data_IF_440048763952
#
_entry.id   IF_440048763952
#
_cell.length_a   1.000
_cell.length_b   1.000
_cell.length_c   1.000
_cell.angle_alpha   90.00
_cell.angle_beta   90.00
_cell.angle_gamma   90.00
#
_symmetry.space_group_name_H-M   'P 1'
#
loop_
_entity.id
_entity.type
_entity.pdbx_description
1 polymer ?
#
# COMPACT_ATOMS: atom_id res chain seq x y z
N UNK A 1 -12.15 -2.84 0.78
CA UNK A 1 -11.89 -3.65 -0.15
C UNK A 1 -12.87 -4.81 -0.41
N UNK A 2 -13.41 -5.41 0.39
CA UNK A 2 -14.66 -5.54 0.25
C UNK A 2 -15.85 -5.80 -0.77
N UNK A 3 -16.49 -4.52 -0.84
CA UNK A 3 -17.01 -3.84 -1.70
C UNK A 3 -16.66 -3.97 -3.29
N UNK A 4 -15.30 -3.75 -3.07
CA UNK A 4 -14.73 -3.53 -4.55
C UNK A 4 -14.77 -4.94 -5.04
N UNK A 5 -14.10 -6.12 -4.08
CA UNK A 5 -13.94 -7.38 -4.46
C UNK A 5 -15.32 -7.78 -5.51
N UNK A 6 -16.79 -7.34 -3.91
CA UNK A 6 -17.86 -7.97 -4.64
C UNK A 6 -18.45 -7.27 -5.76
N UNK A 7 -17.77 -6.09 -6.73
CA UNK A 7 -17.99 -5.36 -7.75
C UNK A 7 -17.02 -6.73 -8.92
N UNK A 8 -15.76 -7.06 -8.69
CA UNK A 8 -14.84 -7.83 -9.26
C UNK A 8 -15.53 -8.64 -9.49
N UNK A 9 -15.75 -9.42 -8.82
CA UNK A 9 -16.34 -11.21 -8.59
C UNK A 9 -17.69 -11.25 -9.50
N UNK A 10 -18.33 -9.64 -9.75
CA UNK A 10 -19.48 -9.60 -10.28
C UNK A 10 -19.42 -9.10 -11.79
N UNK A 11 -18.18 -8.78 -12.09
CA UNK A 11 -17.66 -8.40 -13.53
C UNK A 11 -17.29 -9.41 -14.49
N UNK A 12 -18.81 -9.71 -15.86
CA UNK A 12 -18.84 -10.59 -16.73
C UNK A 12 -17.85 -10.04 -18.18
N UNK A 13 -17.39 -9.16 -18.29
CA UNK A 13 -16.43 -8.85 -19.17
C UNK A 13 -15.24 -8.79 -19.20
N UNK A 14 -14.79 -8.93 -19.97
CA UNK A 14 -12.85 -9.30 -20.20
C UNK A 14 -12.71 -7.80 -19.91
N UNK A 15 -11.37 -7.82 -19.41
CA UNK A 15 -10.44 -6.43 -19.17
C UNK A 15 -9.30 -6.56 -18.96
N UNK A 16 -8.67 -5.25 -19.28
CA UNK A 16 -6.81 -5.44 -19.76
C UNK A 16 -6.29 -4.60 -18.19
N UNK A 17 -6.95 -3.74 -17.73
CA UNK A 17 -6.71 -2.59 -16.50
C UNK A 17 -8.13 -2.90 -15.91
N UNK A 18 -7.49 -3.27 -14.15
CA UNK A 18 -8.63 -2.85 -12.94
C UNK A 18 -9.07 -2.02 -12.15
N UNK A 19 -9.16 -0.68 -11.90
CA UNK A 19 -8.87 -0.28 -10.94
C UNK A 19 -9.76 0.06 -9.91
N UNK A 20 -9.13 -0.10 -8.71
CA UNK A 20 -9.90 0.16 -7.35
C UNK A 20 -9.42 1.98 -7.15
N UNK A 21 -10.75 2.36 -7.32
CA UNK A 21 -11.14 3.72 -6.78
C UNK A 21 -11.93 4.20 -5.82
N UNK A 22 -11.67 5.07 -4.68
CA UNK A 22 -12.57 5.84 -3.54
C UNK A 22 -13.62 6.30 -4.25
N UNK A 23 -14.95 6.49 -3.91
CA UNK A 23 -15.62 7.31 -4.36
C UNK A 23 -15.60 8.56 -3.78
N UNK A 24 -14.85 9.15 -3.03
CA UNK A 24 -14.48 10.98 -2.70
C UNK A 24 -13.04 10.69 -3.18
N UNK A 25 -12.89 10.81 -4.20
CA UNK A 25 -12.06 11.15 -5.25
C UNK A 25 -12.40 11.73 -6.44
N UNK A 26 -11.35 12.87 -6.92
CA UNK A 26 -11.60 13.70 -7.92
C UNK A 26 -10.58 13.37 -8.91
N UNK A 27 -10.34 13.18 -10.06
CA UNK A 27 -9.07 13.27 -11.18
C UNK A 27 -9.20 14.20 -11.81
N UNK A 28 -7.81 14.33 -12.04
CA UNK A 28 -7.71 15.30 -13.35
C UNK A 28 -8.12 14.47 -15.09
N UNK A 29 -8.61 15.55 -15.64
CA UNK A 29 -9.31 15.01 -16.86
C UNK A 29 -8.55 13.91 -17.49
N UNK A 30 -7.67 14.47 -17.72
CA UNK A 30 -6.28 13.63 -18.76
C UNK A 30 -5.69 12.28 -17.83
N UNK A 31 -6.29 11.71 -16.65
CA UNK A 31 -5.80 11.00 -15.84
C UNK A 31 -5.85 9.40 -16.23
N UNK A 32 -7.14 9.04 -17.02
CA UNK A 32 -7.18 7.96 -17.78
C UNK A 32 -6.60 8.06 -19.06
N UNK A 33 -6.25 8.85 -19.59
CA UNK A 33 -5.34 8.76 -21.04
C UNK A 33 -4.12 7.78 -20.54
N UNK A 34 -3.29 9.47 -19.51
CA UNK A 34 -2.12 8.77 -19.26
C UNK A 34 -1.89 7.08 -18.38
N UNK A 35 -3.08 7.05 -17.94
CA UNK A 35 -3.01 5.75 -17.57
C UNK A 35 -2.92 4.60 -18.43
N UNK A 36 -3.77 4.49 -19.19
CA UNK A 36 -3.92 3.90 -21.14
C UNK A 36 -2.50 3.70 -21.54
N UNK A 37 -2.15 4.93 -21.74
CA UNK A 37 -0.59 4.98 -22.17
C UNK A 37 0.61 4.55 -21.73
N UNK A 38 0.46 4.81 -20.04
CA UNK A 38 1.33 3.78 -19.33
C UNK A 38 1.57 2.60 -19.24
N UNK A 39 0.27 2.05 -19.30
CA UNK A 39 -0.14 0.62 -19.56
C UNK A 39 0.50 -0.07 -21.00
N UNK A 40 -0.27 0.57 -21.97
CA UNK A 40 0.43 0.25 -23.27
C UNK A 40 2.14 0.22 -23.77
N UNK A 41 2.54 1.19 -23.11
CA UNK A 41 4.16 1.40 -23.38
C UNK A 41 5.12 0.63 -22.35
N UNK A 42 4.48 -0.04 -21.46
CA UNK A 42 5.01 -1.02 -20.80
C UNK A 42 4.41 -2.27 -20.60
N UNK A 43 4.82 -3.30 -20.74
CA UNK A 43 4.51 -4.72 -20.35
C UNK A 43 4.82 -5.18 -18.52
N UNK A 44 5.49 -4.43 -18.41
CA UNK A 44 6.31 -5.15 -17.08
C UNK A 44 5.91 -4.43 -16.20
N UNK A 45 4.69 -3.44 -16.50
CA UNK A 45 4.03 -2.37 -15.94
C UNK A 45 2.48 -2.98 -14.96
N UNK A 46 2.82 -3.31 -13.35
CA UNK A 46 1.79 -4.11 -12.72
C UNK A 46 0.81 -2.66 -12.31
N UNK A 47 1.18 -1.80 -11.76
CA UNK A 47 0.87 -0.70 -10.92
C UNK A 47 1.09 0.38 -11.39
N UNK A 48 0.21 1.53 -11.70
CA UNK A 48 -0.23 2.75 -12.09
C UNK A 48 -1.20 3.81 -10.60
N UNK A 49 -0.64 4.92 -10.71
CA UNK A 49 -1.35 5.63 -9.92
C UNK A 49 -1.13 6.96 -9.97
N UNK A 50 -1.38 7.78 -9.37
CA UNK A 50 -0.65 9.49 -9.03
C UNK A 50 -0.48 9.69 -7.75
N UNK A 51 -0.36 11.23 -7.45
CA UNK A 51 -0.29 11.40 -5.80
C UNK A 51 -1.30 12.22 -5.72
N UNK A 52 -1.64 11.70 -4.24
CA UNK A 52 -3.09 12.22 -3.70
C UNK A 52 -2.53 13.50 -2.87
N UNK A 53 -3.95 14.44 -3.29
CA UNK A 53 -3.59 15.82 -2.34
C UNK A 53 -4.97 15.79 -1.73
N UNK A 54 -5.32 15.68 -0.19
CA UNK A 54 -5.97 16.13 0.37
C UNK A 54 -5.82 17.71 -0.04
N UNK A 55 -7.54 18.25 0.81
CA UNK A 55 -7.41 19.46 1.45
C UNK A 55 -6.96 19.60 2.72
N UNK A 56 -5.79 20.62 2.45
CA UNK A 56 -5.59 21.71 3.96
C UNK A 56 -5.45 23.02 4.13
N UNK A 57 -6.68 23.36 4.74
CA UNK A 57 -7.29 24.49 4.91
C UNK A 57 -7.53 25.07 3.15
N UNK A 58 -7.28 26.33 2.62
CA UNK A 58 -7.43 26.57 1.25
C UNK A 58 -6.53 25.93 0.12
N UNK A 59 -5.95 25.01 0.29
CA UNK A 59 -5.00 24.30 -0.75
C UNK A 59 -5.06 23.32 -0.68
N UNK A 60 -5.03 22.69 -1.71
CA UNK A 60 -4.20 20.99 -2.22
C UNK A 60 -3.40 20.81 -2.06
N UNK A 61 -2.56 20.04 -1.12
CA UNK A 61 -1.55 19.78 -0.87
C UNK A 61 -1.13 18.02 -1.06
N UNK A 62 -0.04 17.82 -1.81
CA UNK A 62 0.36 16.40 -2.01
C UNK A 62 0.94 15.83 -0.78
N UNK A 63 0.01 14.67 -0.13
CA UNK A 63 0.27 14.04 1.07
C UNK A 63 1.52 13.61 1.13
N UNK A 64 2.13 13.53 2.20
CA UNK A 64 3.98 13.06 2.76
C UNK A 64 4.08 11.69 2.36
N UNK A 65 2.61 10.61 2.71
CA UNK A 65 2.93 9.57 2.35
C UNK A 65 3.34 9.13 0.68
N UNK A 66 2.12 9.69 0.03
CA UNK A 66 2.65 9.71 -1.42
C UNK A 66 4.06 9.92 -2.06
N UNK A 67 5.04 11.08 -1.34
CA UNK A 67 6.22 11.10 -1.91
C UNK A 67 7.13 10.83 -1.42
N UNK A 68 6.51 9.34 -0.87
CA UNK A 68 8.03 8.15 -0.69
C UNK A 68 7.67 7.07 -1.58
N UNK A 69 7.07 6.93 -2.77
CA UNK A 69 6.70 6.60 -3.81
C UNK A 69 6.06 5.36 -3.50
N UNK A 70 5.19 5.65 -2.86
CA UNK A 70 4.24 4.88 -2.17
C UNK A 70 2.47 4.86 -2.72
N UNK A 71 1.97 3.58 -3.68
CA UNK A 71 1.33 4.35 -4.49
C UNK A 71 0.03 3.79 -3.37
N UNK A 72 -1.28 5.09 -3.15
CA UNK A 72 -2.51 5.01 -2.71
C UNK A 72 -3.15 4.27 -2.75
N UNK A 73 -4.05 3.41 -1.77
CA UNK A 73 -5.06 2.71 -1.59
C UNK A 73 -6.18 3.21 -2.67
N UNK A 74 -6.21 4.25 -2.48
CA UNK A 74 -7.90 5.25 -3.24
C UNK A 74 -7.78 4.97 -4.76
N UNK A 75 -6.51 5.10 -5.27
CA UNK A 75 -6.32 5.33 -6.90
C UNK A 75 -5.54 4.68 -7.55
N UNK A 76 -5.62 2.90 -6.95
CA UNK A 76 -4.84 2.03 -7.43
C UNK A 76 -5.34 1.59 -9.02
N UNK A 77 -4.32 1.05 -10.22
CA UNK A 77 -4.92 0.61 -10.98
C UNK A 77 -3.65 -0.44 -10.97
N UNK A 78 -4.31 -1.58 -11.98
CA UNK A 78 -3.72 -2.80 -12.18
C UNK A 78 -3.35 -2.96 -13.41
N UNK A 79 -2.54 -3.93 -13.69
CA UNK A 79 -2.79 -4.40 -15.63
C UNK A 79 -3.18 -6.04 -14.96
N UNK A 80 -4.24 -6.72 -15.69
CA UNK A 80 -4.65 -8.32 -15.71
C UNK A 80 -3.90 -8.77 -14.81
N UNK A 81 -2.74 -9.04 -15.69
CA UNK A 81 -1.40 -10.10 -15.59
C UNK A 81 -0.95 -9.69 -13.89
N UNK A 82 -0.57 -8.48 -13.67
CA UNK A 82 -0.62 -8.10 -12.39
C UNK A 82 -1.84 -8.47 -11.17
N UNK A 83 -2.80 -8.50 -11.73
CA UNK A 83 -3.88 -8.38 -10.61
C UNK A 83 -3.88 -10.04 -10.72
N UNK A 84 -4.13 -10.78 -11.32
CA UNK A 84 -4.10 -12.22 -11.36
C UNK A 84 -3.07 -12.81 -10.73
N UNK A 85 -1.84 -12.69 -10.98
CA UNK A 85 -0.51 -12.78 -10.11
C UNK A 85 0.05 -13.14 -8.71
N UNK A 86 -0.75 -11.59 -8.61
CA UNK A 86 -0.08 -11.55 -7.04
C UNK A 86 -1.96 -11.77 -6.19
N UNK A 87 -2.87 -12.01 -7.20
CA UNK A 87 -3.48 -13.48 -6.29
C UNK A 87 -5.14 -12.27 -5.80
N UNK A 88 -5.27 -11.19 -6.34
CA UNK A 88 -5.85 -10.27 -6.33
C UNK A 88 -5.32 -9.47 -4.67
N UNK A 89 -6.61 -8.55 -4.03
CA UNK A 89 -6.75 -7.89 -3.03
C UNK A 89 -6.79 -8.53 -1.85
N UNK A 90 -5.93 -8.21 -0.86
CA UNK A 90 -6.36 -9.14 0.67
C UNK A 90 -6.88 -8.35 1.44
N UNK A 91 -8.23 -8.99 2.29
CA UNK A 91 -8.94 -8.05 2.97
C UNK A 91 -8.05 -7.87 4.18
N UNK A 92 -7.15 -6.76 4.47
CA UNK A 92 -6.95 -6.78 5.63
C UNK A 92 -6.26 -5.45 5.73
N UNK A 93 -5.64 -5.07 6.62
CA UNK A 93 -5.24 -3.25 6.93
C UNK A 93 -3.78 -3.53 6.40
N UNK A 94 -3.47 -2.50 5.30
CA UNK A 94 -2.02 -2.20 4.90
C UNK A 94 -2.03 -3.37 3.74
N UNK A 95 -3.51 -3.78 3.24
CA UNK A 95 -3.85 -4.37 1.81
C UNK A 95 -2.70 -3.39 0.87
N UNK A 96 -2.86 -2.04 0.99
CA UNK A 96 -2.05 -1.35 -0.06
C UNK A 96 -0.98 -1.16 -0.08
N UNK A 97 0.32 -1.91 1.05
CA UNK A 97 1.41 -1.91 0.94
C UNK A 97 1.77 -3.32 0.66
N UNK A 98 1.49 -4.39 0.77
CA UNK A 98 1.06 -5.78 0.68
C UNK A 98 1.07 -6.03 -0.87
N UNK A 99 -0.13 -5.37 -1.61
CA UNK A 99 -0.42 -5.57 -3.02
C UNK A 99 1.01 -4.99 -3.92
N UNK A 100 1.69 -4.41 -3.39
CA UNK A 100 2.90 -3.40 -3.81
C UNK A 100 4.04 -3.93 -4.04
N UNK A 101 4.12 -5.02 -3.00
CA UNK A 101 5.68 -5.86 -1.92
C UNK A 101 4.90 -7.01 -2.75
N UNK A 102 3.61 -7.39 -3.41
CA UNK A 102 3.54 -8.61 -4.01
C UNK A 102 3.77 -8.16 -5.27
N UNK A 103 3.42 -7.47 -5.97
CA UNK A 103 3.90 -6.92 -7.47
C UNK A 103 5.24 -6.89 -7.72
N UNK A 104 5.92 -6.17 -7.20
CA UNK A 104 7.40 -6.48 -7.19
C UNK A 104 8.17 -7.83 -7.20
N UNK A 105 7.18 -8.59 -6.04
CA UNK A 105 8.02 -9.74 -5.68
C UNK A 105 8.09 -10.67 -7.00
N UNK A 106 6.89 -10.63 -7.79
CA UNK A 106 6.52 -10.95 -9.26
C UNK A 106 7.04 -10.70 -10.22
N UNK A 107 8.05 -9.32 -10.43
CA UNK A 107 8.44 -8.63 -10.92
C UNK A 107 8.46 -7.30 -11.94
N UNK A 108 7.06 -7.32 -11.55
CA UNK A 108 6.23 -6.07 -12.21
C UNK A 108 7.07 -4.58 -11.45
N UNK A 109 6.63 -3.82 -12.20
CA UNK A 109 6.79 -2.21 -11.75
C UNK A 109 5.76 -1.94 -11.31
N UNK A 110 5.75 -0.90 -10.65
CA UNK A 110 4.59 0.01 -9.45
C UNK A 110 5.08 1.71 -10.02
N UNK A 111 4.48 2.13 -10.94
CA UNK A 111 4.67 3.79 -11.05
C UNK A 111 3.26 4.23 -10.67
N UNK A 112 4.15 5.97 -9.98
CA UNK A 112 3.76 6.76 -9.84
C UNK A 112 3.79 7.95 -10.52
N UNK A 113 2.68 8.57 -11.16
CA UNK A 113 2.64 9.77 -12.36
C UNK A 113 2.72 10.87 -11.29
N UNK A 114 3.73 11.76 -10.83
CA UNK A 114 4.09 12.94 -10.10
C UNK A 114 3.49 13.76 -10.37
N UNK A 115 2.89 14.22 -11.92
CA UNK A 115 1.95 15.00 -12.13
C UNK A 115 0.69 14.94 -11.99
N UNK A 116 0.23 13.88 -12.14
CA UNK A 116 -0.89 13.38 -11.92
C UNK A 116 -1.44 13.66 -10.46
N UNK A 117 -2.18 15.08 -10.15
CA UNK A 117 -2.82 15.45 -8.84
C UNK A 117 -3.82 14.52 -8.53
N UNK A 118 -4.22 14.00 -7.77
CA UNK A 118 -5.64 13.47 -7.56
C UNK A 118 -6.43 13.93 -6.19
N UNK A 119 -7.17 14.84 -6.43
CA UNK A 119 -7.90 15.59 -5.47
C UNK A 119 -8.40 13.97 -4.51
N UNK A 120 -8.04 14.27 -2.94
CA UNK A 120 -9.09 13.21 -2.49
C UNK A 120 -10.02 13.96 -1.42
N UNK A 121 -11.39 14.12 -1.40
CA UNK A 121 -12.23 14.95 -0.53
C UNK A 121 -12.06 14.64 0.81
N UNK A 122 -11.59 13.76 1.46
CA UNK A 122 -11.22 13.46 2.61
C UNK A 122 -10.14 13.77 3.35
N UNK A 123 -10.04 13.95 4.30
CA UNK A 123 -8.65 14.18 5.01
C UNK A 123 -7.90 12.90 5.40
N UNK A 124 -6.84 11.99 4.97
CA UNK A 124 -6.70 10.80 4.72
C UNK A 124 -5.99 10.35 6.58
N UNK A 125 -6.18 9.39 7.10
CA UNK A 125 -5.36 9.32 8.64
C UNK A 125 -6.56 10.22 9.64
N UNK A 126 -7.24 9.22 10.40
CA UNK A 126 -7.50 9.50 11.61
C UNK A 126 -6.37 9.53 12.65
N UNK A 127 -6.51 10.58 13.63
CA UNK A 127 -4.94 10.08 14.61
C UNK A 127 -5.47 8.70 14.96
N UNK A 128 -4.24 7.89 14.81
CA UNK A 128 -4.02 6.02 15.46
C UNK A 128 -4.19 6.76 17.02
N UNK A 129 -5.55 5.90 17.30
CA UNK A 129 -5.63 6.15 18.80
C UNK A 129 -4.82 4.61 18.85
N UNK A 130 -4.90 4.66 20.75
CA UNK A 130 -3.89 3.62 21.09
C UNK A 130 -4.67 2.02 20.52
N UNK A 131 -5.93 1.53 20.30
CA UNK A 131 -6.46 -0.13 19.36
C UNK A 131 -5.65 0.16 17.82
N UNK A 132 -5.74 1.45 17.29
CA UNK A 132 -4.40 1.69 16.04
C UNK A 132 -3.27 1.50 16.17
N UNK A 133 -2.94 1.66 16.75
CA UNK A 133 -1.19 1.37 17.27
C UNK A 133 -1.12 -0.11 17.79
N UNK A 134 -1.78 -0.65 18.03
CA UNK A 134 -1.79 -2.26 18.54
C UNK A 134 -1.70 -2.77 16.78
N UNK A 135 -3.19 -2.40 16.38
CA UNK A 135 -3.34 -3.27 15.08
C UNK A 135 -2.32 -2.65 14.17
N UNK A 136 -1.31 -1.70 14.41
CA UNK A 136 -0.49 -1.43 13.13
C UNK A 136 0.58 -1.93 13.56
N UNK A 137 1.15 -2.35 14.92
CA UNK A 137 2.36 -3.13 15.22
C UNK A 137 1.92 -5.14 14.78
N UNK A 138 0.72 -5.54 14.87
CA UNK A 138 0.24 -6.78 14.82
C UNK A 138 0.22 -6.60 13.13
N UNK A 139 0.20 -5.92 12.27
CA UNK A 139 0.40 -5.94 11.04
C UNK A 139 1.60 -5.76 10.48
N UNK A 140 2.77 -5.86 11.13
CA UNK A 140 4.18 -5.84 10.86
C UNK A 140 4.45 -7.35 10.69
N UNK A 141 3.83 -7.72 11.92
CA UNK A 141 4.18 -9.40 12.26
C UNK A 141 3.21 -10.29 10.88
N UNK A 142 2.10 -10.08 10.86
CA UNK A 142 1.48 -10.53 9.59
C UNK A 142 1.53 -10.05 8.31
N UNK A 143 2.68 -9.39 7.90
CA UNK A 143 3.23 -8.51 6.68
C UNK A 143 4.33 -9.92 6.86
N UNK A 144 4.99 -10.46 7.67
CA UNK A 144 6.42 -11.40 7.84
C UNK A 144 7.86 -10.66 7.84
N UNK A 145 7.20 -9.62 8.74
CA UNK A 145 8.48 -9.34 8.99
C UNK A 145 8.82 -9.82 10.01
N UNK A 146 10.72 -10.10 10.34
CA UNK A 146 10.89 -10.99 11.12
C UNK A 146 10.93 -10.03 12.58
N UNK A 147 12.00 -10.75 13.33
CA UNK A 147 11.81 -10.10 14.72
C UNK A 147 12.42 -8.98 15.06
N UNK A 148 13.29 -8.45 14.39
CA UNK A 148 14.09 -7.52 14.75
C UNK A 148 13.55 -6.21 13.75
N UNK A 149 13.22 -6.69 12.58
CA UNK A 149 12.50 -5.81 11.34
C UNK A 149 11.22 -5.46 12.12
N UNK A 150 9.90 -6.35 12.21
CA UNK A 150 9.21 -5.46 13.38
C UNK A 150 9.24 -4.56 14.36
N UNK A 151 9.94 -4.87 15.39
CA UNK A 151 10.06 -3.91 16.41
C UNK A 151 10.90 -3.04 15.77
N UNK A 152 12.29 -3.08 14.73
CA UNK A 152 12.13 -1.83 14.07
C UNK A 152 11.29 -0.96 13.64
N UNK A 153 10.53 -1.44 12.96
CA UNK A 153 9.18 -0.74 12.33
C UNK A 153 8.09 -0.27 12.91
N UNK A 154 7.82 -1.18 14.25
CA UNK A 154 7.32 -0.19 15.09
C UNK A 154 7.36 0.94 15.78
N UNK A 155 8.61 1.05 16.08
CA UNK A 155 9.56 1.68 17.01
C UNK A 155 9.22 2.96 15.80
N UNK A 156 10.20 3.52 14.64
CA UNK A 156 9.58 4.09 13.35
C UNK A 156 8.40 4.36 13.21
N UNK A 157 7.43 3.53 13.29
CA UNK A 157 6.15 3.96 12.94
C UNK A 157 5.56 4.96 13.92
N UNK A 158 5.98 4.52 15.40
CA UNK A 158 5.33 5.26 16.46
C UNK A 158 6.03 6.83 16.63
N UNK A 159 7.41 7.11 16.54
CA UNK A 159 7.89 8.30 16.01
C UNK A 159 7.02 9.08 14.89
N UNK A 160 7.13 8.49 14.03
CA UNK A 160 6.50 9.17 12.98
C UNK A 160 5.17 9.21 12.80
N UNK A 161 4.27 8.78 13.84
CA UNK A 161 2.61 9.10 13.36
C UNK A 161 2.34 9.64 14.69
N UNK A 162 3.16 10.12 15.77
CA UNK A 162 3.17 9.67 17.13
C UNK A 162 1.99 9.29 17.99
N UNK A 163 2.03 8.00 17.73
CA UNK A 163 1.33 6.93 18.27
C UNK A 163 2.19 6.27 19.41
N UNK A 164 1.45 5.21 19.86
CA UNK A 164 2.08 4.51 21.13
C UNK A 164 2.88 4.12 20.66
N UNK A 165 4.22 4.02 21.26
CA UNK A 165 5.49 2.94 21.09
C UNK A 165 4.63 1.58 21.64
N UNK A 166 4.64 1.31 23.18
CA UNK A 166 4.39 0.42 23.78
C UNK A 166 2.87 -0.21 23.35
N UNK A 167 2.12 0.42 22.33
CA UNK A 167 0.82 -0.46 21.86
C UNK A 167 1.21 -0.77 20.46
N UNK A 168 2.25 -0.68 19.75
CA UNK A 168 2.92 -1.11 18.47
C UNK A 168 3.57 -1.95 18.79
N UNK A 169 4.91 -2.02 19.70
CA UNK A 169 5.42 -3.15 19.98
C UNK A 169 4.14 -4.31 20.71
N UNK A 170 3.50 -4.43 21.48
CA UNK A 170 3.03 -4.72 22.43
C UNK A 170 1.56 -5.86 21.15
N UNK A 171 1.04 -4.97 20.30
CA UNK A 171 0.27 -5.57 19.37
C UNK A 171 1.29 -6.39 18.10
N UNK A 172 2.97 -6.22 17.93
CA UNK A 172 3.64 -6.89 17.49
C UNK A 172 3.94 -8.40 17.75
N UNK A 173 4.66 -8.10 19.32
CA UNK A 173 5.09 -9.13 20.22
C UNK A 173 3.75 -9.92 20.34
N UNK A 174 2.69 -9.34 20.66
CA UNK A 174 1.29 -10.24 21.37
C UNK A 174 1.30 -11.25 19.66
N UNK A 175 1.47 -10.85 18.62
CA UNK A 175 0.81 -11.51 17.46
C UNK A 175 2.54 -12.75 17.35
N UNK A 176 3.92 -12.31 17.47
CA UNK A 176 4.54 -13.15 17.94
C UNK A 176 4.79 -14.24 18.60
N UNK A 177 4.20 -14.06 20.17
CA UNK A 177 3.97 -15.05 20.76
C UNK A 177 2.50 -16.01 20.48
N UNK A 178 2.17 -15.72 20.09
CA UNK A 178 0.44 -16.06 19.95
C UNK A 178 0.71 -16.60 18.53
N UNK A 179 1.88 -16.76 17.98
CA UNK A 179 1.90 -17.08 16.11
C UNK A 179 0.46 -17.24 15.42
N UNK A 180 0.03 -15.76 15.53
CA UNK A 180 -1.26 -15.05 14.51
C UNK A 180 -1.20 -15.92 13.21
N UNK A 181 -1.77 -16.14 12.56
CA UNK A 181 -1.67 -16.43 10.69
C UNK A 181 -1.26 -15.23 10.28
N UNK A 182 -0.36 -15.51 9.19
CA UNK A 182 0.48 -14.51 8.55
C UNK A 182 -0.54 -14.12 7.14
N UNK A 183 -0.63 -13.33 6.64
CA UNK A 183 -1.21 -12.60 5.76
C UNK A 183 -0.31 -13.08 4.26
N UNK A 184 0.49 -13.60 4.53
CA UNK A 184 1.65 -14.35 3.34
C UNK A 184 2.29 -14.79 3.50
N UNK A 185 2.15 -15.54 2.85
CA UNK A 185 3.20 -16.82 2.73
C UNK A 185 4.95 -17.09 3.32
N UNK A 186 5.51 -18.28 3.23
CA UNK A 186 6.87 -18.44 3.64
C UNK A 186 7.59 -17.61 2.50
N UNK A 187 7.38 -17.46 1.32
CA UNK A 187 8.21 -17.23 0.35
C UNK A 187 7.98 -15.65 0.06
N UNK A 188 6.51 -15.16 0.16
CA UNK A 188 6.12 -13.73 0.31
C UNK A 188 6.93 -13.19 1.97
N UNK A 189 7.58 -13.86 2.74
CA UNK A 189 7.68 -13.11 3.94
C UNK A 189 9.49 -12.93 4.00
N UNK A 190 9.83 -13.87 3.20
CA UNK A 190 11.32 -13.78 2.99
C UNK A 190 11.78 -12.41 1.36
N UNK A 191 10.65 -12.07 0.95
CA UNK A 191 11.11 -11.29 0.03
C UNK A 191 11.25 -10.22 0.23
N UNK A 192 9.98 -9.59 0.95
CA UNK A 192 9.12 -8.77 2.18
C UNK A 192 10.65 -8.29 3.10
N UNK A 193 11.37 -9.28 3.91
CA UNK A 193 12.73 -8.78 4.88
C UNK A 193 13.12 -8.50 3.54
N UNK A 194 14.04 -9.40 2.95
CA UNK A 194 14.73 -8.56 2.13
C UNK A 194 14.74 -6.76 1.57
N UNK A 195 13.68 -7.20 1.03
CA UNK A 195 13.35 -6.11 0.29
C UNK A 195 12.97 -4.82 1.51
N UNK A 196 12.55 -4.93 2.56
CA UNK A 196 12.82 -4.19 3.87
C UNK A 196 14.33 -3.65 4.06
N UNK A 197 14.96 -4.69 4.15
CA UNK A 197 16.58 -4.77 4.76
C UNK A 197 17.25 -3.87 3.01
N UNK A 198 16.91 -3.98 2.64
CA UNK A 198 17.96 -3.19 1.15
C UNK A 198 17.19 -1.56 1.57
N UNK A 199 16.38 -1.66 1.43
CA UNK A 199 15.78 0.00 1.61
C UNK A 199 15.72 0.53 2.89
N UNK A 200 16.31 -0.13 3.88
CA UNK A 200 16.71 0.45 5.12
C UNK A 200 18.65 0.72 4.68
N UNK A 201 19.54 -0.44 4.13
CA UNK A 201 20.56 -0.41 3.98
C UNK A 201 20.95 0.83 2.62
N UNK A 202 19.97 0.49 2.14
CA UNK A 202 20.54 1.83 0.62
C UNK A 202 20.69 3.52 1.27
N UNK A 203 19.41 3.73 2.78
CA UNK A 203 19.59 5.34 2.73
C UNK A 203 21.20 5.02 4.44
N UNK A 204 21.90 4.28 4.39
CA UNK A 204 23.08 4.17 4.91
C UNK A 204 24.24 5.01 3.81
N UNK A 205 24.04 4.23 2.61
CA UNK A 205 25.35 4.52 1.90
C UNK A 205 25.00 5.49 0.82
N UNK A 206 23.78 5.92 0.91
CA UNK A 206 23.71 7.67 -0.01
C UNK A 206 24.10 8.88 1.31
#
# INVERSE_FOLDING_TARGET
VRAFMRGFDALTADWDVVCKFDADIVFPDNYLEKLNYAFNCNDKLGMFGGLLTPPNKDAWVVESISRNNHLRGPIKAYSKACYTDVGGLRVALGWDTLDELLALQRGYQVKIDKELLVKHLRPTGAKYNYKGAVSKGRLFYELGYGFFLGVLASIKWSFNQRGSLLAALGGFLGAWFTCKPKLVTKQEARFIMRYRWSQIFSRFIS
#
